data_IF_539272523287
#
_entry.id   IF_539272523287
#
_cell.length_a   1.000
_cell.length_b   1.000
_cell.length_c   1.000
_cell.angle_alpha   90.00
_cell.angle_beta   90.00
_cell.angle_gamma   90.00
#
_symmetry.space_group_name_H-M   'P 1'
#
loop_
_entity.id
_entity.type
_entity.pdbx_description
1 polymer ?
#
# COMPACT_ATOMS: atom_id res chain seq x y z
N UNK A 1 34.70 16.80 5.40
CA UNK A 1 34.30 16.17 3.93
C UNK A 1 33.84 15.12 4.06
N UNK A 2 34.84 14.02 4.27
CA UNK A 2 34.17 12.76 4.48
C UNK A 2 32.58 11.84 5.30
N UNK A 3 32.40 12.81 6.45
CA UNK A 3 31.13 12.88 7.00
C UNK A 3 30.21 13.37 6.49
N UNK A 4 30.44 14.12 5.28
CA UNK A 4 29.36 14.71 4.79
C UNK A 4 28.00 13.94 3.65
N UNK A 5 29.21 12.90 2.75
CA UNK A 5 28.42 12.25 2.09
C UNK A 5 27.38 10.64 3.23
N UNK A 6 28.09 10.46 4.13
CA UNK A 6 27.30 9.64 4.71
C UNK A 6 25.98 10.16 5.20
N UNK A 7 26.10 11.60 5.71
CA UNK A 7 24.77 12.37 6.36
C UNK A 7 23.61 12.50 5.43
N UNK A 8 24.25 12.88 3.63
CA UNK A 8 23.59 12.63 2.64
C UNK A 8 22.81 11.28 2.42
N UNK A 9 23.42 10.50 2.12
CA UNK A 9 23.22 8.87 1.63
C UNK A 9 22.21 8.57 3.34
N UNK A 10 22.23 9.11 4.42
CA UNK A 10 21.36 8.55 5.42
C UNK A 10 20.05 9.18 5.48
N UNK A 11 19.85 10.38 5.17
CA UNK A 11 18.90 11.57 4.92
C UNK A 11 18.20 10.93 3.51
N UNK A 12 18.60 10.70 2.71
CA UNK A 12 17.85 9.94 1.24
C UNK A 12 16.95 8.82 1.45
N UNK A 13 17.45 7.93 2.40
CA UNK A 13 17.48 6.45 3.00
C UNK A 13 16.20 6.82 3.60
N UNK A 14 16.11 8.02 4.50
CA UNK A 14 15.44 8.25 5.55
C UNK A 14 14.02 9.07 4.46
N UNK A 15 14.43 9.55 4.12
CA UNK A 15 13.02 10.31 3.02
C UNK A 15 12.55 9.36 2.25
N UNK A 16 13.38 7.84 2.41
CA UNK A 16 13.07 7.15 1.15
C UNK A 16 11.56 6.07 2.30
N UNK A 17 12.38 5.92 3.32
CA UNK A 17 11.14 5.06 4.31
C UNK A 17 10.10 6.17 4.68
N UNK A 18 10.23 7.32 4.81
CA UNK A 18 9.36 8.56 5.04
C UNK A 18 7.87 7.93 3.93
N UNK A 19 8.79 8.41 2.82
CA UNK A 19 7.47 8.20 1.28
C UNK A 19 7.11 6.75 1.47
N UNK A 20 7.90 5.30 1.86
CA UNK A 20 7.04 4.28 1.50
C UNK A 20 5.81 3.99 2.81
N UNK A 21 5.90 5.15 4.12
CA UNK A 21 5.07 4.80 5.54
C UNK A 21 3.87 6.02 4.88
N UNK A 22 3.84 6.99 4.29
CA UNK A 22 3.10 7.79 3.98
C UNK A 22 2.34 6.80 2.61
N UNK A 23 2.69 6.61 1.90
CA UNK A 23 2.08 5.76 0.58
C UNK A 23 1.55 4.56 1.57
N UNK A 24 1.99 3.87 2.15
CA UNK A 24 0.97 2.68 3.10
C UNK A 24 -0.03 3.44 3.80
N UNK A 25 0.10 4.42 4.32
CA UNK A 25 -0.82 4.69 5.52
C UNK A 25 -1.78 5.68 4.70
N UNK A 26 -2.01 5.84 3.47
CA UNK A 26 -2.64 6.37 2.61
C UNK A 26 -3.64 5.76 1.92
N UNK A 27 -2.60 4.29 1.01
CA UNK A 27 -3.25 2.89 0.15
C UNK A 27 -3.96 2.99 0.84
N UNK A 28 -3.26 1.97 2.35
CA UNK A 28 -3.70 1.34 3.53
C UNK A 28 -5.25 1.86 4.00
N UNK A 29 -5.29 2.99 4.41
CA UNK A 29 -6.12 4.16 4.43
C UNK A 29 -7.20 4.26 3.65
N UNK A 30 -7.21 4.40 2.25
CA UNK A 30 -8.29 4.63 1.17
C UNK A 30 -8.69 2.91 0.77
N UNK A 31 -7.37 1.99 0.98
CA UNK A 31 -8.16 0.77 0.64
C UNK A 31 -9.45 0.32 1.78
N UNK A 32 -8.86 0.95 3.01
CA UNK A 32 -9.67 0.18 4.52
C UNK A 32 -10.95 1.55 4.64
N UNK A 33 -10.84 2.37 3.69
CA UNK A 33 -12.39 3.60 3.87
C UNK A 33 -13.39 3.61 3.21
N UNK A 34 -14.58 3.65 3.13
CA UNK A 34 -15.57 4.04 2.64
C UNK A 34 -15.57 4.26 1.29
N UNK A 35 -14.83 4.98 1.09
CA UNK A 35 -14.36 6.05 -0.43
C UNK A 35 -13.55 4.50 -0.86
N UNK A 36 -13.07 3.55 -0.58
CA UNK A 36 -12.48 2.52 -1.08
C UNK A 36 -13.42 1.38 -1.69
N UNK A 37 -14.27 1.48 -0.57
CA UNK A 37 -15.26 0.47 -0.47
C UNK A 37 -16.86 0.86 -1.77
N UNK A 38 -16.75 2.00 -1.85
CA UNK A 38 -17.41 3.18 -2.77
C UNK A 38 -16.90 3.05 -4.00
N UNK A 39 -15.37 3.13 -4.03
CA UNK A 39 -15.13 3.29 -5.54
C UNK A 39 -15.13 1.63 -6.02
N UNK A 40 -14.81 0.67 -4.91
CA UNK A 40 -14.75 -0.89 -5.24
C UNK A 40 -16.67 -0.93 -6.27
N UNK A 41 -17.39 -0.71 -5.27
CA UNK A 41 -18.85 -0.68 -5.38
C UNK A 41 -19.31 0.13 -6.81
N UNK A 42 -18.39 1.74 -7.13
CA UNK A 42 -18.79 2.41 -8.35
C UNK A 42 -18.09 1.93 -9.64
N UNK A 43 -17.28 1.71 -9.12
CA UNK A 43 -16.37 1.58 -10.39
C UNK A 43 -15.52 0.25 -11.05
N UNK A 44 -16.19 -1.12 -10.30
CA UNK A 44 -15.87 -2.37 -9.88
C UNK A 44 -14.20 -2.99 -10.15
N UNK A 45 -13.47 -1.52 -9.51
CA UNK A 45 -12.16 -2.27 -9.41
C UNK A 45 -11.94 -2.65 -7.98
N UNK A 46 -12.56 -4.06 -8.22
CA UNK A 46 -11.37 -5.61 -7.52
C UNK A 46 -9.78 -5.10 -7.43
N UNK A 47 -9.24 -4.82 -6.46
CA UNK A 47 -8.02 -5.34 -6.20
C UNK A 47 -7.56 -6.48 -6.06
N UNK A 48 -7.48 -7.22 -7.00
CA UNK A 48 -7.74 -8.91 -7.37
C UNK A 48 -7.02 -9.21 -6.06
N UNK A 49 -8.34 -9.60 -5.04
CA UNK A 49 -8.15 -10.59 -4.07
C UNK A 49 -7.67 -11.74 -4.70
N UNK A 50 -6.71 -12.75 -4.74
CA UNK A 50 -6.26 -13.86 -5.62
C UNK A 50 -7.47 -14.27 -6.07
N UNK A 51 -7.76 -14.91 -7.26
CA UNK A 51 -8.91 -15.45 -7.81
C UNK A 51 -8.41 -17.27 -7.03
N UNK A 52 -7.51 -17.28 -6.29
CA UNK A 52 -7.47 -18.97 -5.49
C UNK A 52 -8.64 -18.76 -3.94
N UNK A 53 -9.09 -17.80 -3.54
CA UNK A 53 -9.67 -17.69 -2.12
C UNK A 53 -11.17 -18.02 -2.72
N UNK A 54 -11.67 -18.20 -3.65
CA UNK A 54 -13.29 -17.95 -3.86
C UNK A 54 -14.00 -20.03 -4.27
N UNK A 55 -12.46 -20.56 -4.17
CA UNK A 55 -12.85 -21.85 -4.68
C UNK A 55 -12.71 -22.97 -4.03
N UNK A 56 -12.21 -22.39 -2.45
CA UNK A 56 -12.20 -23.75 -1.25
C UNK A 56 -13.30 -24.12 -0.78
N UNK A 57 -14.48 -23.28 -0.73
CA UNK A 57 -15.49 -23.65 0.38
C UNK A 57 -17.07 -24.29 -0.33
N UNK A 58 -16.89 -24.86 -1.62
CA UNK A 58 -17.36 -25.95 -2.23
C UNK A 58 -17.71 -27.33 -1.59
N UNK A 59 -17.63 -27.71 -0.46
CA UNK A 59 -17.69 -28.84 0.18
C UNK A 59 -18.77 -28.92 0.60
N UNK A 60 -20.18 -29.33 0.26
CA UNK A 60 -21.16 -29.72 0.27
C UNK A 60 -22.55 -29.57 0.01
#
# INVERSE_FOLDING_TARGET
MQSIGLSIVLYIISLFILYIVIETAVRRGINSSIIGELLEKKYGIKDKKSFLDDDIDNDK
#
